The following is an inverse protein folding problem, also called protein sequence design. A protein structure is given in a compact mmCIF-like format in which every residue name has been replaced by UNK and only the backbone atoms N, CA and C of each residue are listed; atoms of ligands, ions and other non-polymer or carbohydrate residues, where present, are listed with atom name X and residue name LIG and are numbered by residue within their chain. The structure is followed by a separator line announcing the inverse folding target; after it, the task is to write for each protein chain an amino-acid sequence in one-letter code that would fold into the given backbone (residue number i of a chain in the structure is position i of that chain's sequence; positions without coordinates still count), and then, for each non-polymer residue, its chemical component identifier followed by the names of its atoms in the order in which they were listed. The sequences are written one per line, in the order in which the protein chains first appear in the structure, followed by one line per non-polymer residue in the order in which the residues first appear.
data_IF_053676054134
#
_entry.id   IF_053676054134
#
_cell.length_a   1.000
_cell.length_b   1.000
_cell.length_c   1.000
_cell.angle_alpha   90.00
_cell.angle_beta   90.00
_cell.angle_gamma   90.00
#
_symmetry.space_group_name_H-M   'P 1'
#
loop_
_entity.id
_entity.type
_entity.pdbx_description
1 polymer ?
#
# COMPACT_ATOMS: atom_id res chain seq x y z
N UNK A 1 6.29 4.84 -2.90
CA UNK A 1 5.36 5.85 -3.28
C UNK A 1 4.10 5.98 -1.79
N UNK A 2 3.37 4.47 -1.93
CA UNK A 2 2.36 4.18 -0.92
C UNK A 2 2.30 5.31 0.41
N UNK A 3 3.64 4.64 1.17
CA UNK A 3 3.91 5.13 2.08
C UNK A 3 3.96 6.92 2.40
N UNK A 4 4.54 7.12 1.22
CA UNK A 4 5.16 8.80 1.31
C UNK A 4 3.59 9.01 1.57
N UNK A 5 2.62 8.85 0.27
CA UNK A 5 1.65 9.62 0.16
C UNK A 5 0.63 9.52 1.45
N UNK A 6 0.71 8.52 1.69
CA UNK A 6 -0.07 8.59 3.36
C UNK A 6 0.38 9.48 4.13
N UNK A 7 1.43 9.22 4.56
CA UNK A 7 1.82 10.46 5.36
C UNK A 7 1.85 11.97 4.68
N UNK A 8 2.14 12.36 3.57
CA UNK A 8 1.23 13.24 3.05
C UNK A 8 -0.21 13.67 3.19
N UNK A 9 -0.91 12.96 2.81
CA UNK A 9 -2.27 12.86 3.43
C UNK A 9 -2.43 13.16 4.45
N UNK A 10 -1.88 12.44 5.74
CA UNK A 10 -1.99 12.22 7.20
C UNK A 10 -1.67 13.91 7.47
N UNK A 11 -0.58 14.59 7.13
CA UNK A 11 -0.37 15.85 7.51
C UNK A 11 -0.86 16.83 7.14
N UNK A 12 -1.55 16.56 5.52
CA UNK A 12 -2.40 17.62 5.08
C UNK A 12 -4.08 18.00 4.69
N UNK A 13 -4.40 16.86 4.88
CA UNK A 13 -5.86 16.37 4.94
C UNK A 13 -6.26 16.18 6.52
N UNK A 14 -5.64 15.14 7.18
CA UNK A 14 -6.26 15.01 8.13
C UNK A 14 -5.81 15.71 9.47
N UNK A 15 -4.55 16.80 9.05
CA UNK A 15 -3.71 18.14 10.41
C UNK A 15 -2.95 17.18 10.91
N UNK A 16 -2.19 16.49 11.12
CA UNK A 16 -1.58 15.55 11.40
C UNK A 16 -0.24 15.75 11.45
N UNK A 17 0.24 17.23 11.93
CA UNK A 17 1.73 17.59 11.79
C UNK A 17 2.70 16.59 11.72
N UNK A 18 2.69 16.31 12.48
CA UNK A 18 3.54 14.88 13.47
C UNK A 18 3.84 13.93 12.40
N UNK A 19 2.53 13.61 11.37
CA UNK A 19 2.33 12.38 10.96
C UNK A 19 3.92 11.65 9.96
N UNK A 20 5.06 10.66 10.25
CA UNK A 20 5.94 10.53 9.86
C UNK A 20 5.80 8.57 9.94
N UNK A 21 6.97 8.17 8.95
CA UNK A 21 7.73 6.79 9.39
C UNK A 21 8.40 6.32 10.89
N UNK A 22 8.44 5.68 11.47
CA UNK A 22 9.27 5.26 12.70
C UNK A 22 11.27 4.89 11.67
N UNK A 23 10.53 4.71 10.32
CA UNK A 23 11.71 4.87 9.64
C UNK A 23 12.79 6.10 9.84
N UNK A 24 12.27 7.17 9.86
CA UNK A 24 12.71 8.29 9.67
C UNK A 24 12.53 9.20 10.83
N UNK A 25 11.86 8.56 11.73
CA UNK A 25 11.77 9.85 13.49
C UNK A 25 10.92 8.05 14.19
N UNK A 26 11.84 7.87 15.35
CA UNK A 26 11.26 6.41 15.80
C UNK A 26 10.63 7.58 16.87
N UNK A 27 11.02 8.55 17.16
CA UNK A 27 9.85 9.13 18.02
C UNK A 27 8.58 9.90 18.00
N UNK A 28 8.05 9.92 16.78
CA UNK A 28 6.89 10.44 16.13
C UNK A 28 5.95 10.17 16.65
N UNK A 29 5.08 11.18 16.85
CA UNK A 29 3.94 11.26 17.47
C UNK A 29 2.86 10.16 17.00
N UNK A 30 2.90 10.37 15.60
CA UNK A 30 1.87 9.77 14.61
C UNK A 30 2.58 8.81 14.01
N UNK A 31 3.00 7.70 13.92
CA UNK A 31 3.71 6.73 13.39
C UNK A 31 2.38 5.90 12.11
N UNK A 32 2.59 6.82 11.05
CA UNK A 32 1.70 6.41 9.85
C UNK A 32 2.23 5.15 9.51
N UNK A 33 3.59 5.18 9.27
CA UNK A 33 4.82 3.78 8.78
C UNK A 33 4.51 4.09 10.03
N UNK A 34 4.97 2.06 10.13
CA UNK A 34 5.65 1.43 11.61
C UNK A 34 6.05 0.19 11.22
N UNK A 35 6.92 -0.17 11.90
CA UNK A 35 7.36 -1.77 11.95
C UNK A 35 6.40 -2.40 12.88
N UNK A 36 6.03 -3.67 11.69
CA UNK A 36 5.03 -4.41 12.75
C UNK A 36 5.76 -5.72 13.34
N UNK A 37 5.60 -5.68 14.67
CA UNK A 37 6.29 -6.88 15.25
C UNK A 37 5.77 -8.00 14.60
N UNK A 38 4.79 -8.36 14.34
CA UNK A 38 4.34 -9.66 13.73
C UNK A 38 3.47 -10.24 12.79
N UNK A 39 3.66 -10.96 11.80
CA UNK A 39 3.70 -11.05 10.03
C UNK A 39 3.23 -12.61 9.67
N UNK A 40 2.46 -12.53 8.94
CA UNK A 40 2.24 -14.05 8.32
C UNK A 40 3.23 -14.26 6.91
N UNK A 41 4.47 -15.09 6.91
CA UNK A 41 5.42 -15.09 6.02
C UNK A 41 4.97 -16.12 4.57
N UNK A 42 5.09 -15.97 3.67
CA UNK A 42 4.79 -16.96 2.50
C UNK A 42 4.78 -18.63 3.02
N UNK A 43 5.02 -18.95 3.98
CA UNK A 43 4.97 -20.01 4.05
C UNK A 43 3.95 -20.58 5.04
N UNK A 44 3.20 -19.52 5.45
CA UNK A 44 1.80 -19.50 6.63
C UNK A 44 2.62 -19.53 8.46
N UNK A 45 4.17 -19.18 8.58
CA UNK A 45 4.82 -19.14 9.37
C UNK A 45 4.60 -17.90 10.00
N UNK A 46 3.69 -17.79 11.35
CA UNK A 46 3.89 -16.30 12.30
C UNK A 46 5.24 -16.51 11.95
N UNK A 47 5.92 -14.78 12.05
CA UNK A 47 7.38 -14.08 12.35
C UNK A 47 7.03 -13.12 13.45
N UNK A 48 7.78 -13.04 14.19
CA UNK A 48 8.10 -11.89 15.08
C UNK A 48 9.04 -11.13 14.98
N UNK A 49 8.75 -9.82 14.48
CA UNK A 49 10.29 -8.52 14.61
C UNK A 49 10.30 -7.79 16.16
N UNK A 50 11.51 -7.87 16.30
CA UNK A 50 11.75 -6.76 16.97
C UNK A 50 12.56 -5.64 16.71
N UNK A 51 12.85 -4.35 16.74
CA UNK A 51 13.93 -3.53 17.22
C UNK A 51 15.51 -3.92 17.09
N UNK A 52 15.62 -5.54 17.64
CA UNK A 52 16.43 -5.75 17.43
C UNK A 52 17.01 -6.94 16.59
N UNK A 53 15.77 -7.19 15.80
CA UNK A 53 16.10 -8.24 14.91
C UNK A 53 16.90 -7.79 13.75
N UNK A 54 17.40 -8.79 13.29
CA UNK A 54 18.81 -8.77 12.36
C UNK A 54 17.77 -8.13 11.02
N UNK A 55 18.53 -7.02 10.07
CA UNK A 55 17.75 -6.02 9.27
C UNK A 55 17.56 -7.45 7.91
N UNK A 56 18.17 -8.01 7.64
CA UNK A 56 18.21 -9.35 6.95
C UNK A 56 17.41 -10.59 7.27
N UNK A 57 16.46 -10.52 6.64
CA UNK A 57 15.10 -11.94 6.51
C UNK A 57 14.26 -11.24 7.14
N UNK A 58 13.95 -10.02 7.67
CA UNK A 58 12.57 -9.20 8.64
C UNK A 58 11.67 -8.71 7.53
N UNK A 59 12.02 -8.95 5.89
CA UNK A 59 11.14 -8.15 4.90
C UNK A 59 10.30 -9.05 4.20
N UNK A 60 9.06 -8.28 4.01
CA UNK A 60 8.27 -8.77 3.50
C UNK A 60 8.90 -8.90 1.56
N UNK A 61 9.34 -10.19 1.42
CA UNK A 61 9.74 -10.16 0.18
C UNK A 61 9.13 -11.54 -0.80
N UNK A 62 9.18 -10.93 -1.92
CA UNK A 62 8.31 -12.18 -2.68
C UNK A 62 6.56 -12.20 -2.88
N UNK A 63 5.67 -13.10 -3.77
CA UNK A 63 5.02 -12.84 -4.22
C UNK A 63 3.48 -12.78 -3.02
N UNK A 64 2.80 -12.00 -2.93
CA UNK A 64 1.59 -12.39 -1.81
C UNK A 64 0.24 -11.88 -2.25
N UNK A 65 -0.72 -12.50 -1.62
CA UNK A 65 -2.00 -12.77 -2.10
C UNK A 65 -2.63 -11.18 -1.55
N UNK A 66 -3.32 -10.22 -2.49
CA UNK A 66 -3.83 -9.20 -2.01
C UNK A 66 -5.22 -9.28 -1.98
N UNK A 67 -6.24 -9.19 -1.41
CA UNK A 67 -7.67 -9.15 -1.30
C UNK A 67 -8.18 -7.41 -1.66
N UNK A 68 -9.06 -7.46 -3.15
CA UNK A 68 -9.31 -6.31 -3.44
C UNK A 68 -10.49 -5.58 -3.70
N UNK A 69 -10.69 -4.27 -3.06
CA UNK A 69 -12.23 -3.99 -2.50
C UNK A 69 -12.57 -3.70 -3.69
N UNK A 70 -14.19 -4.33 -3.78
CA UNK A 70 -14.59 -4.17 -4.84
C UNK A 70 -15.49 -2.97 -5.08
N UNK A 71 -15.18 -2.64 -6.50
CA UNK A 71 -15.64 -0.56 -7.35
C UNK A 71 -14.66 -0.02 -6.71
N UNK A 72 -13.50 -0.41 -6.80
CA UNK A 72 -12.32 -0.01 -6.41
C UNK A 72 -11.68 0.82 -8.21
N UNK A 73 -10.76 1.52 -7.81
CA UNK A 73 -9.68 1.60 -8.87
C UNK A 73 -8.71 0.55 -9.21
N UNK A 74 -8.22 0.01 -8.52
CA UNK A 74 -7.80 -1.00 -8.45
C UNK A 74 -8.47 -2.52 -8.95
N UNK A 75 -9.65 -2.62 -8.17
CA UNK A 75 -10.41 -3.24 -8.97
C UNK A 75 -10.70 -3.39 -10.37
N UNK A 76 -11.13 -2.09 -10.87
CA UNK A 76 -10.85 -2.02 -12.12
C UNK A 76 -9.79 -2.26 -13.15
N UNK A 77 -8.96 -1.69 -12.45
CA UNK A 77 -7.27 -2.01 -12.94
C UNK A 77 -7.01 -3.39 -13.31
N UNK A 78 -7.60 -4.54 -12.46
CA UNK A 78 -7.24 -5.70 -12.78
C UNK A 78 -8.36 -6.67 -12.65
N UNK A 79 -9.39 -6.07 -13.68
CA UNK A 79 -10.41 -6.88 -14.34
C UNK A 79 -11.57 -7.10 -13.41
N UNK A 80 -12.14 -6.83 -12.19
CA UNK A 80 -12.65 -6.81 -11.12
C UNK A 80 -12.46 -8.18 -10.56
N UNK A 81 -11.06 -8.55 -10.50
CA UNK A 81 -10.67 -9.71 -9.54
C UNK A 81 -10.24 -9.06 -7.97
N UNK A 82 -11.09 -10.44 -7.02
CA UNK A 82 -11.45 -10.42 -5.92
C UNK A 82 -10.16 -9.93 -5.29
N UNK A 83 -8.63 -10.91 -5.74
CA UNK A 83 -7.71 -11.23 -5.65
C UNK A 83 -6.71 -11.15 -6.58
N UNK A 84 -5.70 -10.75 -5.46
CA UNK A 84 -4.49 -10.40 -6.79
C UNK A 84 -2.85 -11.10 -6.46
N UNK A 85 -1.99 -11.21 -6.78
CA UNK A 85 -0.68 -12.11 -6.34
C UNK A 85 -0.14 -10.96 -7.12
N UNK A 86 0.78 -9.99 -6.28
CA UNK A 86 1.91 -9.21 -6.21
C UNK A 86 3.14 -9.32 -6.01
N UNK A 87 3.76 -8.88 -6.36
CA UNK A 87 5.81 -8.82 -5.04
C UNK A 87 6.16 -7.53 -4.39
N UNK A 88 6.65 -8.55 -3.64
CA UNK A 88 6.76 -7.52 -2.41
C UNK A 88 8.40 -7.24 -2.17
N UNK A 89 8.87 -5.95 -1.75
CA UNK A 89 9.58 -5.63 -0.64
C UNK A 89 10.24 -4.90 -0.05
N UNK A 90 9.72 -4.89 1.36
CA UNK A 90 9.66 -3.80 2.30
C UNK A 90 9.38 -4.48 3.56
N UNK A 91 9.87 -3.34 4.23
CA UNK A 91 9.69 -3.79 6.11
C UNK A 91 8.88 -2.91 6.87
N UNK A 92 8.46 -1.71 6.46
CA UNK A 92 7.76 -0.81 6.61
C UNK A 92 6.47 -0.95 6.19
N UNK A 93 5.26 -1.05 7.19
CA UNK A 93 3.85 -1.33 6.89
C UNK A 93 3.14 0.00 7.00
N UNK A 94 1.92 0.21 6.54
CA UNK A 94 0.78 1.49 6.59
C UNK A 94 0.26 0.82 8.17
N UNK A 95 0.29 2.10 8.88
CA UNK A 95 -0.78 1.67 10.74
C UNK A 95 -2.08 1.58 10.47
N UNK A 96 -2.80 0.48 10.20
CA UNK A 96 -3.74 -0.03 10.59
C UNK A 96 -4.87 0.97 11.26
N UNK A 97 -4.35 1.11 12.45
CA UNK A 97 -4.69 2.46 13.25
C UNK A 97 -5.60 3.33 13.05
N UNK A 98 -5.04 3.66 11.77
CA UNK A 98 -5.03 5.28 10.92
C UNK A 98 -6.52 5.26 9.83
N UNK A 99 -6.73 4.06 9.61
CA UNK A 99 -7.33 3.55 8.20
C UNK A 99 -9.04 3.87 8.67
N UNK A 100 -9.67 4.31 9.62
CA UNK A 100 -10.67 4.99 9.96
C UNK A 100 -10.69 6.35 9.48
N UNK A 101 -10.09 6.96 10.03
CA UNK A 101 -9.26 8.06 9.88
C UNK A 101 -8.89 8.64 8.37
N UNK A 102 -8.62 8.09 7.66
CA UNK A 102 -8.10 8.02 6.27
C UNK A 102 -9.46 7.70 5.24
N UNK A 103 -10.36 6.66 5.28
CA UNK A 103 -11.14 6.42 4.79
C UNK A 103 -12.32 7.47 4.76
N UNK A 104 -12.52 8.00 5.90
CA UNK A 104 -13.85 8.77 6.52
C UNK A 104 -12.92 10.23 5.86
N UNK A 105 -11.61 10.53 5.73
CA UNK A 105 -11.11 11.77 4.54
C UNK A 105 -11.24 11.96 2.91
N UNK A 106 -11.54 10.50 2.32
CA UNK A 106 -11.62 10.23 1.05
C UNK A 106 -10.13 9.46 0.85
N UNK A 107 -9.09 8.92 1.46
CA UNK A 107 -8.38 8.00 1.43
C UNK A 107 -8.57 6.57 1.46
N UNK A 108 -9.29 5.77 0.28
CA UNK A 108 -9.79 4.64 0.69
C UNK A 108 -8.75 3.34 0.36
N UNK A 109 -8.73 2.62 1.54
CA UNK A 109 -8.16 1.64 1.58
C UNK A 109 -8.82 0.41 0.10
N UNK A 110 -8.06 0.52 -0.75
CA UNK A 110 -8.60 -0.64 -1.76
C UNK A 110 -7.84 -1.93 -2.19
N UNK A 111 -6.81 -2.35 -1.43
CA UNK A 111 -6.67 -3.36 -1.20
C UNK A 111 -5.75 -3.37 0.35
N UNK A 112 -5.72 -5.39 0.74
CA UNK A 112 -5.85 -5.65 2.15
C UNK A 112 -4.90 -7.44 2.06
N UNK A 113 -4.03 -7.49 3.07
CA UNK A 113 -3.21 -8.77 3.30
C UNK A 113 -3.39 -9.05 4.74
N UNK A 114 -4.30 -10.13 4.83
CA UNK A 114 -3.91 -10.37 6.56
C UNK A 114 -3.98 -8.76 7.64
N UNK A 115 -4.90 -8.45 7.18
CA UNK A 115 -5.24 -7.13 8.07
C UNK A 115 -4.45 -5.58 7.80
N UNK A 116 -3.33 -6.17 6.74
CA UNK A 116 -2.48 -4.84 6.41
C UNK A 116 -2.94 -4.33 5.11
N UNK A 117 -2.51 -2.86 5.25
CA UNK A 117 -2.61 -2.22 4.03
C UNK A 117 -2.07 -2.01 2.75
N UNK A 118 -2.27 -3.19 1.61
CA UNK A 118 -1.56 -2.94 0.66
C UNK A 118 -2.04 -2.07 -0.77
N UNK A 119 -3.06 -1.66 -0.65
CA UNK A 119 -3.04 -0.14 -1.68
C UNK A 119 -4.65 0.56 -1.24
N UNK A 120 -4.32 1.93 -1.45
CA UNK A 120 -5.11 3.15 -1.11
C UNK A 120 -5.14 3.71 -2.23
N UNK A 121 -7.02 4.39 -2.30
CA UNK A 121 -6.69 5.30 -3.47
C UNK A 121 -7.18 6.54 -2.77
N UNK A 122 -7.66 7.73 -4.14
CA UNK A 122 -8.40 8.56 -3.51
C UNK A 122 -9.31 8.83 -4.35
N UNK A 123 -10.75 8.35 -4.10
CA UNK A 123 -12.21 7.71 -4.62
C UNK A 123 -12.32 9.52 -6.09
N UNK A 124 -12.45 10.29 -5.49
CA UNK A 124 -12.67 11.53 -6.30
C UNK A 124 -12.01 11.89 -7.37
N UNK A 125 -10.33 11.57 -7.43
CA UNK A 125 -9.60 11.39 -8.56
C UNK A 125 -9.51 10.42 -9.53
N UNK A 126 -9.33 11.23 -10.76
CA UNK A 126 -9.53 9.83 -12.11
C UNK A 126 -8.55 9.21 -12.06
N UNK A 127 -7.49 8.83 -11.81
CA UNK A 127 -6.65 7.73 -11.48
C UNK A 127 -5.47 8.23 -10.37
N UNK A 128 -5.63 8.01 -9.02
CA UNK A 128 -4.82 7.73 -8.17
C UNK A 128 -5.07 6.50 -7.11
N UNK A 129 -4.01 5.61 -7.61
CA UNK A 129 -3.33 4.18 -6.54
C UNK A 129 -2.31 4.26 -5.82
N UNK A 130 -2.06 4.22 -4.54
CA UNK A 130 -0.73 4.18 -4.13
C UNK A 130 -0.89 2.75 -3.63
N UNK A 131 0.23 1.44 -3.88
CA UNK A 131 0.44 0.27 -3.52
C UNK A 131 1.88 0.30 -3.18
N UNK A 132 1.41 -0.88 -1.81
CA UNK A 132 2.69 -1.58 -1.04
C UNK A 132 3.74 -2.21 -2.02
N UNK A 133 2.79 -3.44 -2.70
CA UNK A 133 4.06 -3.80 -3.48
C UNK A 133 4.47 -2.92 -4.83
N UNK A 134 5.63 -3.89 -5.56
CA UNK A 134 6.08 -3.76 -7.05
C UNK A 134 5.43 -4.09 -8.25
N UNK A 135 4.51 -3.23 -9.04
CA UNK A 135 3.68 -3.71 -9.95
C UNK A 135 5.42 -4.16 -11.52
N UNK A 136 5.94 -2.85 -10.95
CA UNK A 136 7.08 -3.45 -11.85
C UNK A 136 7.66 -4.54 -12.30
N UNK A 137 8.16 -4.86 -10.96
CA UNK A 137 8.31 -6.36 -10.77
C UNK A 137 7.80 -7.91 -11.49
N UNK A 138 6.58 -7.71 -12.04
CA UNK A 138 5.34 -8.43 -12.68
C UNK A 138 4.65 -8.02 -14.27
N UNK A 139 5.67 -6.74 -13.98
CA UNK A 139 5.40 -5.91 -15.47
C UNK A 139 6.35 -6.28 -16.89
N UNK A 140 5.96 -6.92 -18.33
CA UNK A 140 7.07 -6.95 -19.43
C UNK A 140 5.83 -6.29 -20.24
N UNK A 141 7.10 -5.93 -20.99
CA UNK A 141 6.49 -5.38 -22.71
C UNK A 141 6.01 -5.55 -23.16
N UNK A 142 5.59 -6.99 -23.27
CA UNK A 142 4.53 -7.53 -24.05
C UNK A 142 2.99 -7.68 -23.02
N UNK A 143 3.34 -7.50 -21.78
CA UNK A 143 2.17 -7.73 -21.10
C UNK A 143 2.20 -6.74 -19.57
N UNK A 144 2.03 -5.40 -19.89
CA UNK A 144 2.51 -4.44 -18.95
C UNK A 144 1.61 -4.86 -17.69
N UNK A 145 1.79 -4.95 -17.14
CA UNK A 145 1.14 -4.59 -14.89
C UNK A 145 -0.50 -3.87 -15.36
N UNK A 146 -1.57 -4.25 -15.04
CA UNK A 146 -2.84 -3.83 -15.19
C UNK A 146 -2.88 -2.37 -14.64
N UNK A 147 -2.06 -2.36 -13.71
CA UNK A 147 -1.89 -0.57 -12.50
C UNK A 147 -0.99 0.05 -13.94
N UNK A 148 -0.07 -0.29 -13.73
CA UNK A 148 0.62 0.63 -15.22
C UNK A 148 -0.07 0.83 -16.54
N UNK A 149 -0.86 0.26 -16.62
CA UNK A 149 -1.47 0.06 -18.06
C UNK A 149 -2.94 1.47 -17.80
N UNK A 150 -3.33 0.83 -16.83
CA UNK A 150 -4.53 1.70 -16.35
C UNK A 150 -3.91 3.09 -16.04
N UNK A 151 -3.35 3.64 -15.30
CA UNK A 151 -2.58 4.44 -15.24
C UNK A 151 -2.01 5.49 -16.49
N UNK A 152 -1.55 4.97 -17.39
CA UNK A 152 -1.20 5.42 -18.72
C UNK A 152 -2.88 5.64 -19.60
N UNK A 153 -3.54 5.00 -19.63
CA UNK A 153 -4.89 4.91 -20.21
C UNK A 153 -5.71 6.35 -19.38
N UNK A 154 -5.94 6.46 -18.37
CA UNK A 154 -6.57 7.36 -17.63
C UNK A 154 -5.60 9.12 -17.70
N UNK A 155 -4.81 8.99 -17.77
CA UNK A 155 -3.72 10.15 -18.04
C UNK A 155 -3.65 10.42 -19.59
N UNK A 156 -3.94 9.77 -20.37
CA UNK A 156 -4.82 10.15 -21.84
C UNK A 156 -5.62 10.68 -22.16
N UNK A 157 -6.45 10.09 -21.03
CA UNK A 157 -8.09 10.38 -20.77
C UNK A 157 -8.19 11.64 -20.58
N UNK A 158 -7.25 12.15 -19.40
CA UNK A 158 -7.35 13.75 -18.86
C UNK A 158 -6.26 14.63 -19.57
N UNK A 159 -5.31 13.99 -20.88
CA UNK A 159 -4.51 15.37 -21.55
C UNK A 159 -5.56 15.72 -22.60
N UNK A 160 -6.61 15.46 -23.19
CA UNK A 160 -7.76 15.95 -23.92
C UNK A 160 -8.66 17.03 -23.70
#
# INVERSE_FOLDING_TARGET
GMQLCMIEFARNVLNLKDANSIEFDENCKNPIIFLIDTFIDKNGKKQIRTHQSPLGGTMRLGAYECKVRADSMLSNAYNFKNEISERHRHRYEANPKYRAEFEKAGLIVSGESDGLIEAVEIAEHPFFVGVQFHPEFTSRLTRPNPIILKFIEKALENAR
#
